data_IF_879311799925
#
_entry.id   IF_879311799925
#
_cell.length_a   1.000
_cell.length_b   1.000
_cell.length_c   1.000
_cell.angle_alpha   90.00
_cell.angle_beta   90.00
_cell.angle_gamma   90.00
#
_symmetry.space_group_name_H-M   'P 1'
#
loop_
_entity.id
_entity.type
_entity.pdbx_description
1 polymer ?
#
# COMPACT_ATOMS: atom_id res chain seq x y z
N UNK A 1 5.96 -9.15 -0.86
CA UNK A 1 6.67 -10.20 -0.49
C UNK A 1 5.77 -11.48 0.30
N UNK A 2 5.38 -10.98 0.80
CA UNK A 2 4.27 -12.52 1.93
C UNK A 2 3.69 -12.96 1.31
N UNK A 3 2.65 -12.39 0.18
CA UNK A 3 1.86 -13.20 0.00
C UNK A 3 2.40 -14.32 -1.47
N UNK A 4 3.56 -14.13 -2.00
CA UNK A 4 3.80 -15.19 -3.02
C UNK A 4 4.64 -16.01 -2.29
N UNK A 5 4.89 -15.80 -0.62
CA UNK A 5 6.21 -16.77 0.00
C UNK A 5 4.40 -17.88 0.48
N UNK A 6 3.53 -17.09 1.29
CA UNK A 6 2.42 -17.55 1.21
C UNK A 6 1.90 -18.98 0.13
N UNK A 7 1.73 -18.25 -1.22
CA UNK A 7 1.28 -19.29 -2.07
C UNK A 7 2.18 -20.31 -2.46
N UNK A 8 3.60 -19.90 -2.31
CA UNK A 8 4.70 -20.79 -2.38
C UNK A 8 4.41 -22.13 -1.03
N UNK A 9 3.90 -21.82 -0.14
CA UNK A 9 4.04 -23.21 0.93
C UNK A 9 2.38 -23.95 0.66
N UNK A 10 1.80 -23.38 -0.14
CA UNK A 10 0.36 -23.79 -0.13
C UNK A 10 0.42 -24.84 -1.22
N UNK A 11 1.54 -24.23 -2.49
CA UNK A 11 1.95 -25.44 -3.68
C UNK A 11 2.31 -26.47 -3.15
N UNK A 12 3.83 -26.34 -1.89
CA UNK A 12 4.65 -27.25 -1.55
C UNK A 12 4.06 -28.32 -0.70
N UNK A 13 2.74 -27.85 0.49
CA UNK A 13 1.60 -28.92 0.63
C UNK A 13 1.14 -29.28 0.26
N UNK A 14 0.61 -28.92 -1.16
CA UNK A 14 -0.02 -30.02 -1.78
C UNK A 14 1.22 -30.59 -2.89
N UNK A 15 1.66 -30.79 -2.75
CA UNK A 15 2.97 -31.57 -2.85
C UNK A 15 3.49 -32.17 -2.59
N UNK A 16 3.89 -32.17 -1.04
CA UNK A 16 3.68 -33.09 0.05
C UNK A 16 2.88 -33.84 0.06
N UNK A 17 1.36 -33.48 0.08
CA UNK A 17 0.27 -34.71 0.01
C UNK A 17 -0.02 -35.83 -0.91
N UNK A 18 1.01 -35.63 -2.02
CA UNK A 18 0.94 -36.65 -3.16
C UNK A 18 1.30 -37.85 -2.52
N UNK A 19 0.54 -39.22 -3.25
CA UNK A 19 1.02 -40.24 -2.31
C UNK A 19 2.21 -40.75 -2.59
N UNK A 20 3.02 -41.36 -1.84
CA UNK A 20 4.02 -42.30 -2.17
C UNK A 20 3.94 -43.42 -2.61
N UNK A 21 4.26 -43.42 -3.81
CA UNK A 21 4.27 -45.12 -4.52
C UNK A 21 5.27 -46.11 -3.54
N UNK A 22 4.68 -47.04 -3.11
CA UNK A 22 5.31 -48.63 -2.07
C UNK A 22 6.40 -49.04 -2.97
N UNK A 23 7.62 -49.09 -2.81
CA UNK A 23 8.06 -50.43 -3.11
C UNK A 23 7.27 -51.66 -3.45
N UNK A 24 7.72 -52.17 -4.53
CA UNK A 24 6.83 -53.57 -4.65
C UNK A 24 7.13 -54.82 -3.67
N UNK A 25 5.72 -55.01 -3.16
CA UNK A 25 6.14 -56.08 -2.24
C UNK A 25 6.12 -57.45 -3.08
N UNK A 26 6.76 -58.11 -2.61
CA UNK A 26 7.63 -59.79 -2.05
C UNK A 26 6.07 -60.78 -2.35
N UNK A 27 5.00 -60.47 -1.18
CA UNK A 27 4.35 -61.47 -0.72
C UNK A 27 3.38 -60.91 -1.43
N UNK A 28 2.34 -61.41 -1.37
CA UNK A 28 0.61 -61.62 -2.20
C UNK A 28 -0.41 -61.10 -1.42
N UNK A 29 -0.34 -60.61 -0.32
CA UNK A 29 -1.10 -60.17 0.84
C UNK A 29 -0.77 -58.63 0.96
N UNK A 30 0.38 -58.45 0.85
CA UNK A 30 1.31 -57.01 0.65
C UNK A 30 0.90 -56.47 -0.54
N UNK A 31 1.00 -57.49 -1.73
CA UNK A 31 0.60 -56.73 -3.02
C UNK A 31 -0.97 -56.48 -3.24
N UNK A 32 -1.71 -56.78 -2.27
CA UNK A 32 -3.06 -56.94 -2.50
C UNK A 32 -3.47 -55.74 -1.82
N UNK A 33 -2.99 -55.41 -0.70
CA UNK A 33 -2.54 -54.29 0.19
C UNK A 33 -2.27 -53.11 -0.31
N UNK A 34 -1.20 -53.29 -0.94
CA UNK A 34 -0.55 -52.03 -1.62
C UNK A 34 -1.65 -51.64 -2.51
N UNK A 35 -2.11 -52.57 -3.69
CA UNK A 35 -2.88 -52.55 -5.21
C UNK A 35 -4.36 -51.31 -4.23
N UNK A 36 -4.73 -51.88 -2.95
CA UNK A 36 -6.49 -51.44 -2.57
C UNK A 36 -6.13 -49.89 -2.07
N UNK A 37 -4.82 -49.75 -1.57
CA UNK A 37 -4.27 -48.55 -1.07
C UNK A 37 -4.14 -47.51 -2.19
N UNK A 38 -3.79 -47.90 -3.25
CA UNK A 38 -3.59 -47.11 -4.23
C UNK A 38 -4.51 -46.89 -5.05
N UNK A 39 -6.09 -47.33 -5.32
CA UNK A 39 -6.92 -47.50 -6.27
C UNK A 39 -7.89 -46.54 -5.05
N UNK A 40 -7.41 -46.23 -4.04
CA UNK A 40 -8.33 -45.46 -2.63
C UNK A 40 -8.23 -43.78 -3.52
N UNK A 41 -9.29 -43.21 -3.74
CA UNK A 41 -9.06 -41.68 -4.39
C UNK A 41 -8.46 -41.04 -3.11
N UNK A 42 -7.69 -39.72 -3.57
CA UNK A 42 -7.26 -38.68 -2.25
C UNK A 42 -8.03 -37.65 -3.06
N UNK A 43 -8.33 -37.12 -1.86
CA UNK A 43 -9.13 -35.87 -1.77
C UNK A 43 -8.21 -34.37 -2.16
N UNK A 44 -8.36 -34.19 -3.05
CA UNK A 44 -7.06 -32.58 -3.17
C UNK A 44 -8.07 -31.50 -2.72
N UNK A 45 -9.29 -31.25 -2.77
CA UNK A 45 -9.84 -30.11 -2.80
C UNK A 45 -9.25 -28.98 -1.99
N UNK A 46 -9.00 -29.50 -1.06
CA UNK A 46 -8.66 -28.56 -0.10
C UNK A 46 -7.46 -28.18 -0.29
N UNK A 47 -6.73 -28.54 -1.00
CA UNK A 47 -5.15 -28.14 -1.00
C UNK A 47 -5.68 -27.18 -2.22
N UNK A 48 -6.71 -27.52 -3.32
CA UNK A 48 -6.63 -26.43 -3.96
C UNK A 48 -7.17 -25.11 -4.21
N UNK A 49 -8.24 -25.56 -3.19
CA UNK A 49 -8.82 -24.60 -2.62
C UNK A 49 -7.91 -22.88 -2.17
N UNK A 50 -7.10 -23.46 -0.94
CA UNK A 50 -5.94 -23.04 -0.48
C UNK A 50 -4.89 -22.47 -1.50
N UNK A 51 -5.05 -22.94 -2.41
CA UNK A 51 -3.85 -22.87 -3.71
C UNK A 51 -4.59 -21.52 -4.16
N UNK A 52 -5.85 -21.34 -4.66
CA UNK A 52 -7.03 -20.45 -4.84
C UNK A 52 -6.83 -19.39 -4.43
N UNK A 53 -7.12 -19.55 -3.45
CA UNK A 53 -7.40 -18.25 -2.13
C UNK A 53 -5.80 -17.42 -2.38
N UNK A 54 -4.47 -18.29 -2.13
CA UNK A 54 -3.28 -17.51 -2.21
C UNK A 54 -3.30 -16.59 -3.86
N UNK A 55 -3.47 -17.69 -5.02
CA UNK A 55 -3.04 -16.70 -5.86
C UNK A 55 -4.37 -15.75 -6.53
N UNK A 56 -5.74 -15.18 -5.43
CA UNK A 56 -6.28 -14.61 -5.83
C UNK A 56 -5.94 -13.03 -4.73
N UNK A 57 -5.24 -13.36 -3.35
CA UNK A 57 -4.32 -12.22 -2.89
C UNK A 57 -3.49 -11.99 -3.51
N UNK A 58 -2.43 -13.12 -3.63
CA UNK A 58 -1.54 -12.15 -4.85
C UNK A 58 -1.88 -11.11 -5.87
N UNK A 59 -2.52 -11.67 -6.70
CA UNK A 59 -3.13 -11.01 -7.55
C UNK A 59 -3.59 -9.74 -6.94
N UNK A 60 -4.64 -9.53 -5.96
CA UNK A 60 -5.03 -8.43 -5.72
C UNK A 60 -3.89 -7.30 -5.28
N UNK A 61 -2.69 -8.05 -4.41
CA UNK A 61 -1.59 -7.36 -3.81
C UNK A 61 -0.70 -6.50 -5.15
N UNK A 62 -0.94 -6.82 -6.55
CA UNK A 62 0.10 -7.12 -7.10
C UNK A 62 -0.97 -5.84 -8.24
N UNK A 63 -2.23 -5.73 -8.24
CA UNK A 63 -2.92 -4.56 -8.52
C UNK A 63 -3.21 -3.26 -8.00
N UNK A 64 -2.88 -3.31 -6.34
CA UNK A 64 -3.13 -2.33 -5.13
C UNK A 64 -1.63 -1.54 -5.36
N UNK A 65 -0.40 -2.91 -5.83
CA UNK A 65 0.83 -1.69 -5.91
C UNK A 65 0.98 -1.47 -7.41
N UNK A 66 0.33 -1.73 -8.06
CA UNK A 66 0.44 -0.92 -9.62
C UNK A 66 -0.90 0.07 -9.38
N UNK A 67 -1.73 0.53 -8.51
CA UNK A 67 -2.48 1.66 -8.61
C UNK A 67 -1.56 2.46 -7.62
N UNK A 68 -0.81 2.31 -6.41
CA UNK A 68 0.02 3.21 -5.92
C UNK A 68 1.73 3.58 -6.09
N UNK A 69 1.74 2.85 -7.56
CA UNK A 69 2.99 3.29 -8.38
C UNK A 69 2.81 4.32 -9.59
N UNK A 70 3.73 5.38 -9.32
CA UNK A 70 3.36 6.21 -10.50
C UNK A 70 2.02 6.57 -10.47
N UNK A 71 1.02 7.35 -9.25
CA UNK A 71 -0.50 7.48 -9.52
C UNK A 71 -0.78 8.59 -9.77
N UNK A 72 -2.12 8.99 -10.99
CA UNK A 72 -2.58 10.17 -11.67
C UNK A 72 -2.81 10.64 -10.14
N UNK A 73 -2.93 12.32 -10.48
CA UNK A 73 -3.67 13.49 -9.89
C UNK A 73 -5.00 13.11 -9.35
N UNK A 74 -5.81 12.68 -10.81
CA UNK A 74 -7.19 12.22 -10.62
C UNK A 74 -7.55 11.10 -9.89
N UNK A 75 -6.58 10.03 -9.84
CA UNK A 75 -6.70 8.79 -8.82
C UNK A 75 -6.18 9.56 -7.11
N UNK A 76 -5.67 9.56 -7.17
CA UNK A 76 -5.50 10.48 -5.65
C UNK A 76 -6.18 11.16 -5.16
N UNK A 77 -6.96 12.19 -6.01
CA UNK A 77 -8.12 13.47 -5.36
C UNK A 77 -9.35 12.26 -5.22
N UNK A 78 -9.72 11.55 -6.57
CA UNK A 78 -10.85 10.91 -6.30
C UNK A 78 -10.81 9.34 -5.30
N UNK A 79 -9.66 9.47 -4.26
CA UNK A 79 -9.36 8.58 -3.04
C UNK A 79 -9.58 9.10 -2.25
N UNK A 80 -8.99 10.21 -2.20
CA UNK A 80 -9.23 10.92 -1.00
C UNK A 80 -10.18 11.56 -0.28
N UNK A 81 -10.61 12.21 -1.61
CA UNK A 81 -11.47 13.27 -1.06
C UNK A 81 -12.85 12.87 -0.12
N UNK A 82 -13.24 11.87 -0.03
CA UNK A 82 -14.47 11.18 0.79
C UNK A 82 -13.89 10.43 2.54
N UNK A 83 -12.38 11.09 2.50
CA UNK A 83 -11.41 10.55 4.14
C UNK A 83 -11.78 11.02 5.09
N UNK A 84 -12.61 10.34 6.01
CA UNK A 84 -13.31 10.58 7.49
C UNK A 84 -11.74 11.49 7.71
N UNK A 85 -12.13 12.63 8.15
CA UNK A 85 -11.05 14.17 8.87
C UNK A 85 -10.37 14.74 7.52
N UNK A 86 -10.68 14.58 6.42
CA UNK A 86 -10.52 15.38 5.24
C UNK A 86 -11.50 16.23 4.76
N UNK A 87 -11.41 17.69 4.49
CA UNK A 87 -12.58 18.44 4.28
C UNK A 87 -12.38 19.05 3.10
N UNK A 88 -11.75 19.11 2.82
CA UNK A 88 -10.86 19.67 1.30
C UNK A 88 -9.54 19.37 0.60
N UNK A 89 -9.11 19.14 -0.81
CA UNK A 89 -8.26 18.78 -1.55
C UNK A 89 -8.12 19.68 -2.61
N UNK A 90 -6.68 19.74 -3.12
CA UNK A 90 -6.40 20.97 -3.82
C UNK A 90 -4.84 20.30 -4.69
N UNK A 91 -5.04 19.89 -5.96
CA UNK A 91 -3.73 20.11 -6.38
C UNK A 91 -2.84 20.82 -6.67
N UNK A 92 -1.34 20.57 -6.83
CA UNK A 92 -0.74 21.55 -7.34
C UNK A 92 -0.79 21.76 -8.71
N UNK A 93 -0.31 22.64 -9.35
CA UNK A 93 -0.07 23.32 -10.53
C UNK A 93 1.24 23.80 -11.25
N UNK A 94 1.99 23.76 -12.29
CA UNK A 94 2.79 24.35 -12.35
C UNK A 94 3.53 26.05 -12.24
N UNK A 95 2.43 26.62 -12.00
CA UNK A 95 2.51 27.62 -11.70
C UNK A 95 1.80 28.28 -10.49
N UNK A 96 1.31 27.11 -9.62
CA UNK A 96 0.87 27.58 -8.03
C UNK A 96 1.88 26.27 -7.78
N UNK A 97 2.57 26.18 -7.49
CA UNK A 97 3.90 24.83 -6.85
C UNK A 97 4.54 25.63 -5.82
N UNK A 98 4.21 25.39 -4.34
CA UNK A 98 4.83 26.22 -3.61
C UNK A 98 6.98 25.31 -3.13
N UNK A 99 6.82 24.11 -3.83
CA UNK A 99 8.08 23.47 -3.48
C UNK A 99 8.85 23.57 -5.09
N UNK A 100 8.33 23.97 -6.01
CA UNK A 100 8.89 24.37 -7.41
C UNK A 100 9.33 23.01 -8.06
N UNK A 101 8.59 21.35 -7.42
CA UNK A 101 8.85 19.97 -8.16
C UNK A 101 8.20 19.70 -8.85
N UNK A 102 7.01 20.37 -9.40
CA UNK A 102 6.16 18.98 -10.07
C UNK A 102 6.83 19.02 -11.43
N UNK A 103 6.57 17.93 -11.78
CA UNK A 103 7.14 17.78 -13.48
C UNK A 103 8.55 18.11 -13.39
N UNK A 104 9.42 17.74 -11.99
CA UNK A 104 10.70 18.54 -12.27
C UNK A 104 11.69 17.07 -12.36
N UNK A 105 12.97 17.19 -12.83
CA UNK A 105 13.62 15.64 -12.66
C UNK A 105 14.06 15.40 -10.62
N UNK A 106 13.44 14.14 -10.91
CA UNK A 106 13.68 13.89 -9.38
C UNK A 106 12.63 14.38 -8.32
N UNK A 107 11.39 15.02 -8.70
CA UNK A 107 10.26 15.83 -8.33
C UNK A 107 8.96 14.99 -8.53
N UNK A 108 8.14 15.29 -7.96
CA UNK A 108 6.82 14.17 -7.79
C UNK A 108 6.19 14.85 -9.50
N UNK A 109 5.25 13.60 -9.99
CA UNK A 109 4.24 13.98 -11.06
C UNK A 109 2.87 14.03 -10.70
N UNK A 110 2.77 13.73 -9.31
CA UNK A 110 1.23 14.60 -8.33
C UNK A 110 1.29 14.98 -7.15
N UNK A 111 1.16 16.00 -6.87
CA UNK A 111 1.04 16.67 -5.50
C UNK A 111 -0.20 17.40 -5.12
N UNK A 112 -0.99 16.77 -3.80
CA UNK A 112 -2.15 17.34 -3.46
C UNK A 112 -2.13 17.42 -2.04
N UNK A 113 -2.44 19.04 -1.64
CA UNK A 113 -2.86 18.90 -0.75
C UNK A 113 -4.17 19.09 -0.07
N UNK A 114 -4.44 18.67 1.40
CA UNK A 114 -5.20 18.61 1.52
C UNK A 114 -5.42 19.23 3.35
N UNK A 115 -6.94 19.64 3.22
CA UNK A 115 -7.34 20.06 4.64
C UNK A 115 -7.71 19.25 5.63
N UNK A 116 -7.45 19.06 6.99
CA UNK A 116 -8.63 18.71 7.99
C UNK A 116 -9.46 19.44 9.12
N UNK A 117 -10.40 18.41 9.01
CA UNK A 117 -11.34 18.85 10.12
C UNK A 117 -10.74 19.02 11.27
N UNK A 118 -9.82 18.31 11.50
CA UNK A 118 -9.57 18.31 12.84
C UNK A 118 -8.52 20.22 13.14
N UNK A 119 -8.46 20.59 12.03
CA UNK A 119 -7.60 21.79 12.20
C UNK A 119 -8.64 22.89 12.22
N UNK A 120 -8.50 23.90 12.40
CA UNK A 120 -9.04 25.37 12.48
C UNK A 120 -8.67 25.91 11.45
N UNK A 121 -9.00 26.27 10.03
CA UNK A 121 -8.67 26.63 9.17
C UNK A 121 -8.41 28.46 9.12
N UNK A 122 -9.16 28.78 10.01
CA UNK A 122 -8.99 29.94 9.97
C UNK A 122 -7.65 30.63 10.59
N UNK A 123 -7.27 29.69 11.87
CA UNK A 123 -5.37 30.30 12.39
C UNK A 123 -4.58 29.79 11.58
N UNK A 124 -4.81 29.10 10.13
CA UNK A 124 -3.64 28.45 8.76
C UNK A 124 -3.17 29.40 8.04
N UNK A 125 -2.63 30.23 8.40
CA UNK A 125 -1.95 31.17 7.18
C UNK A 125 -1.74 30.57 5.75
N UNK A 126 -2.55 31.37 4.65
CA UNK A 126 -2.70 31.23 2.92
C UNK A 126 -4.18 31.62 2.87
N UNK A 127 -4.17 31.61 1.31
CA UNK A 127 -6.25 32.24 0.97
C UNK A 127 -6.21 30.52 0.29
N UNK A 128 -5.55 29.55 0.16
CA UNK A 128 -6.23 28.65 -0.66
C UNK A 128 -5.67 27.34 0.11
N UNK A 129 -5.66 25.79 0.02
CA UNK A 129 -5.24 24.86 0.27
C UNK A 129 -3.74 24.49 0.30
N UNK A 130 -3.23 24.54 -1.13
CA UNK A 130 -1.79 24.78 -1.42
C UNK A 130 -0.77 26.12 -0.97
N UNK A 131 -1.75 27.06 -0.62
CA UNK A 131 -0.80 28.11 0.17
C UNK A 131 -0.61 27.80 1.47
N UNK A 132 -1.83 27.70 1.97
CA UNK A 132 -1.81 26.41 3.36
C UNK A 132 -0.69 25.69 4.05
N UNK A 133 -0.41 25.07 2.68
CA UNK A 133 0.57 23.24 2.85
C UNK A 133 0.33 22.07 3.70
N UNK A 134 1.20 21.73 4.09
CA UNK A 134 0.90 20.88 5.19
C UNK A 134 0.32 21.01 6.67
N UNK A 135 0.42 22.50 7.00
CA UNK A 135 -0.24 23.13 8.35
C UNK A 135 -1.85 22.63 8.45
N UNK A 136 -2.54 23.39 6.93
CA UNK A 136 -3.88 23.16 7.10
C UNK A 136 -4.41 21.49 6.93
N UNK A 137 -3.40 20.30 7.05
CA UNK A 137 -4.08 18.99 6.84
C UNK A 137 -2.64 18.13 6.62
N UNK A 138 -2.15 18.37 5.69
CA UNK A 138 -1.07 17.61 4.99
C UNK A 138 -1.09 17.41 3.43
N UNK A 139 -0.28 16.65 2.76
CA UNK A 139 -0.28 16.71 1.05
C UNK A 139 0.29 15.07 1.28
N UNK A 140 -0.17 14.83 0.03
CA UNK A 140 0.36 13.49 -0.67
C UNK A 140 0.69 14.14 -2.36
N UNK A 141 2.20 13.19 -1.98
CA UNK A 141 3.11 13.23 -3.18
C UNK A 141 3.53 12.21 -3.96
N UNK A 142 3.15 12.35 -4.95
CA UNK A 142 3.19 11.25 -5.96
C UNK A 142 4.58 11.21 -7.09
N UNK A 143 5.25 10.19 -7.03
CA UNK A 143 6.50 9.93 -8.01
C UNK A 143 6.64 9.07 -8.77
N UNK A 144 7.49 9.04 -9.88
CA UNK A 144 6.90 7.99 -10.81
C UNK A 144 7.87 6.52 -10.49
N UNK A 145 8.73 6.80 -9.43
CA UNK A 145 9.38 5.32 -9.18
C UNK A 145 9.54 5.46 -7.72
N UNK A 146 9.64 4.07 -6.84
CA UNK A 146 9.54 4.10 -5.40
C UNK A 146 11.00 4.63 -4.87
N UNK A 147 11.82 4.57 -5.76
CA UNK A 147 13.21 5.12 -4.99
C UNK A 147 13.45 7.09 -4.95
N UNK A 148 12.41 7.19 -5.99
CA UNK A 148 12.35 8.55 -5.36
C UNK A 148 11.43 9.65 -4.60
N UNK A 149 10.40 8.24 -3.74
CA UNK A 149 9.68 8.44 -3.09
C UNK A 149 10.44 8.28 -1.84
N UNK A 150 11.65 7.45 -2.03
CA UNK A 150 12.39 6.95 -0.84
C UNK A 150 13.17 8.12 -0.41
N UNK A 151 13.84 8.46 -1.36
CA UNK A 151 14.71 9.92 -1.43
C UNK A 151 13.70 11.06 -0.73
N UNK A 152 12.67 11.42 -1.09
CA UNK A 152 12.19 12.28 -0.24
C UNK A 152 11.75 11.99 1.10
N UNK A 153 11.71 10.65 1.38
CA UNK A 153 11.40 10.60 2.71
C UNK A 153 12.76 10.58 3.57
N UNK A 154 13.09 10.23 3.25
CA UNK A 154 14.72 10.34 3.70
C UNK A 154 15.04 12.02 3.70
N UNK A 155 14.68 12.61 2.90
CA UNK A 155 15.46 14.25 2.86
C UNK A 155 14.04 14.68 4.02
N UNK A 156 13.09 14.45 4.24
CA UNK A 156 11.85 15.21 5.00
C UNK A 156 12.38 14.23 6.32
N UNK A 157 13.13 13.09 6.58
CA UNK A 157 13.59 12.57 8.09
C UNK A 157 15.03 13.47 8.49
N UNK A 158 15.25 13.91 7.64
CA UNK A 158 16.50 14.71 8.75
C UNK A 158 15.69 16.43 9.36
N UNK A 159 14.69 16.19 9.08
CA UNK A 159 13.80 17.48 9.65
C UNK A 159 13.04 16.95 11.11
N UNK A 160 13.15 16.05 10.75
CA UNK A 160 11.95 15.44 11.79
C UNK A 160 12.23 15.89 13.40
N UNK A 161 11.90 16.51 14.39
CA UNK A 161 12.41 16.75 15.29
C UNK A 161 12.62 18.28 15.58
N UNK A 162 13.12 18.60 14.48
CA UNK A 162 14.19 19.85 14.02
C UNK A 162 12.91 21.29 14.65
N UNK A 163 11.83 20.73 15.68
CA UNK A 163 11.00 22.27 15.62
C UNK A 163 10.47 22.81 14.90
N UNK A 164 10.70 24.37 14.09
CA UNK A 164 9.53 24.70 13.23
C UNK A 164 9.98 24.27 11.71
N UNK A 165 11.49 23.34 11.58
CA UNK A 165 11.44 22.86 10.01
C UNK A 165 10.60 21.46 10.19
N UNK A 166 10.36 20.88 11.32
CA UNK A 166 9.46 20.05 11.41
C UNK A 166 8.11 19.99 10.63
N UNK A 167 8.06 19.03 9.78
CA UNK A 167 7.09 19.25 9.23
C UNK A 167 5.35 18.30 9.35
N UNK A 168 5.69 17.53 10.12
CA UNK A 168 4.31 16.44 11.22
C UNK A 168 5.07 14.99 9.97
N UNK A 169 4.52 14.02 10.39
CA UNK A 169 4.58 12.82 10.18
C UNK A 169 4.80 12.97 8.36
N UNK A 170 5.27 11.61 7.88
CA UNK A 170 5.60 10.99 6.49
C UNK A 170 5.89 9.56 6.57
N UNK A 171 4.97 9.02 5.48
CA UNK A 171 4.85 7.46 5.29
C UNK A 171 5.22 7.25 3.58
N UNK A 172 6.02 6.34 3.75
CA UNK A 172 5.89 5.34 2.06
C UNK A 172 4.29 4.85 1.86
N UNK A 173 3.82 4.81 0.69
CA UNK A 173 2.92 3.91 0.44
C UNK A 173 3.48 3.68 -1.14
N UNK A 174 3.80 3.10 -1.62
CA UNK A 174 4.71 2.40 -3.39
C UNK A 174 5.29 3.94 -2.98
N UNK A 175 4.96 4.39 -4.72
CA UNK A 175 5.99 5.70 -4.94
C UNK A 175 5.26 7.17 -4.39
N UNK A 176 4.06 6.95 -3.39
CA UNK A 176 3.29 8.08 -3.09
C UNK A 176 4.33 8.12 -1.07
N UNK A 177 4.75 9.75 -1.09
CA UNK A 177 4.76 9.85 0.37
C UNK A 177 3.50 10.79 0.73
N UNK A 178 3.09 9.92 1.58
CA UNK A 178 1.64 10.49 2.41
C UNK A 178 2.31 11.27 3.57
N UNK A 179 2.00 12.91 3.77
CA UNK A 179 2.46 13.56 4.61
C UNK A 179 1.43 14.27 5.44
N UNK A 180 1.15 14.35 6.96
CA UNK A 180 0.24 14.95 7.99
C UNK A 180 0.91 16.13 8.62
N UNK A 181 0.17 17.50 9.00
CA UNK A 181 0.04 18.12 10.02
C UNK A 181 0.91 17.88 11.28
N UNK A 182 2.08 18.52 11.01
CA UNK A 182 2.43 18.75 13.06
C UNK A 182 1.73 19.03 13.84
N UNK A 183 0.37 20.25 13.36
CA UNK A 183 -0.74 20.65 14.35
C UNK A 183 -1.69 19.53 14.87
N UNK A 184 -1.30 18.13 14.16
CA UNK A 184 -2.23 16.84 14.33
C UNK A 184 -1.28 16.30 15.72
N UNK A 185 -2.40 15.78 16.44
CA UNK A 185 -1.50 14.72 17.71
C UNK A 185 -0.92 13.61 16.45
N UNK A 186 0.26 12.95 17.05
CA UNK A 186 0.84 11.92 17.04
C UNK A 186 -0.33 10.63 16.74
N UNK A 187 -1.39 10.63 17.29
CA UNK A 187 -2.58 9.04 17.17
C UNK A 187 -3.12 9.82 15.58
N UNK A 188 -3.80 11.52 15.72
CA UNK A 188 -4.58 11.90 14.72
C UNK A 188 -3.82 11.78 13.30
N UNK A 189 -2.06 11.93 13.81
CA UNK A 189 -1.54 11.55 12.41
C UNK A 189 -1.38 9.83 11.42
N UNK A 190 -0.97 9.11 12.51
CA UNK A 190 -0.94 7.90 12.72
C UNK A 190 -2.72 7.31 11.95
N UNK A 191 -3.38 7.56 12.43
CA UNK A 191 -5.22 7.23 12.30
C UNK A 191 -5.36 7.85 10.48
N UNK A 192 -5.11 9.52 10.95
CA UNK A 192 -5.56 9.75 9.03
C UNK A 192 -4.59 9.10 7.71
N UNK A 193 -3.36 8.67 8.10
CA UNK A 193 -2.06 8.37 7.44
C UNK A 193 -3.14 6.81 6.77
N UNK A 194 -3.49 6.41 8.11
CA UNK A 194 -3.83 4.82 7.67
C UNK A 194 -5.16 5.15 7.03
N UNK A 195 -6.49 5.63 7.54
CA UNK A 195 -7.25 5.92 6.35
C UNK A 195 -7.00 6.37 5.12
N UNK A 196 -6.09 7.34 4.92
CA UNK A 196 -5.56 7.51 3.60
C UNK A 196 -4.85 6.23 2.74
N UNK A 197 -4.04 5.53 3.43
CA UNK A 197 -3.66 4.44 3.09
C UNK A 197 -4.51 3.43 2.64
N UNK A 198 -5.94 3.40 3.35
CA UNK A 198 -6.84 2.63 3.34
C UNK A 198 -7.22 2.20 2.18
N UNK A 199 -7.83 3.72 1.63
CA UNK A 199 -8.26 3.84 0.46
C UNK A 199 -7.48 4.44 -0.66
N UNK A 200 -6.02 4.56 -0.92
CA UNK A 200 -5.57 4.16 -1.87
C UNK A 200 -4.82 3.28 -2.23
N UNK A 201 -5.40 1.97 -1.42
CA UNK A 201 -5.06 0.50 -1.73
C UNK A 201 -6.29 -0.34 -2.07
N UNK A 202 -7.69 0.59 -1.69
CA UNK A 202 -8.96 0.15 -2.33
C UNK A 202 -9.08 -0.07 -3.87
N UNK A 203 -9.11 -1.94 -3.68
CA UNK A 203 -9.54 -1.94 -5.40
C UNK A 203 -11.16 -1.55 -5.90
N UNK A 204 -11.05 -1.48 -6.95
CA UNK A 204 -12.07 -1.13 -7.63
C UNK A 204 -12.59 -2.37 -8.50
#
# INVERSE_FOLDING_TARGET
ENTMSELKVSIADAENAKRTVPELPSKTSDIISATKMLKEPIDYSSFIDAIKEKQSALENSILQMRQITAPTESFVIQRIADVEGISGVQAVTEDHDPNGNLNKAGGYTACIYFSSSLINQDEVFGNDIVEKGTDCGGCIEGYPTIEEAEKRNTYLSAFDGAGMLDSGSHNILGSIVIRTSRTLTATQQSELTQKISEKLLELQ
#
